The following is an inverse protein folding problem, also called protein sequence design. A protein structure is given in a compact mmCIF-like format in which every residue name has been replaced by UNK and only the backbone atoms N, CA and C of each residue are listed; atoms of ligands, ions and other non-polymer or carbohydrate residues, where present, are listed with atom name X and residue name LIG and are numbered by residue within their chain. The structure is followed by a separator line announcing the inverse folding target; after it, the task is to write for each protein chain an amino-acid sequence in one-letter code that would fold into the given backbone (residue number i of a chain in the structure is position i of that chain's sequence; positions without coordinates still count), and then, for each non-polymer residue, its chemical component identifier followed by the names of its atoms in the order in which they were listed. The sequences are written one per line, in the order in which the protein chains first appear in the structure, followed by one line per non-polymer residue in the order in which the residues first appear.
data_IF_843473207867
#
_entry.id   IF_843473207867
#
_cell.length_a   1.000
_cell.length_b   1.000
_cell.length_c   1.000
_cell.angle_alpha   90.00
_cell.angle_beta   90.00
_cell.angle_gamma   90.00
#
_symmetry.space_group_name_H-M   'P 1'
#
loop_
_entity.id
_entity.type
_entity.pdbx_description
1 polymer ?
#
# COMPACT_ATOMS: atom_id res chain seq x y z
N UNK A 1 -10.86 16.51 16.37
CA UNK A 1 -10.83 15.37 16.60
C UNK A 1 -10.15 14.43 16.20
N UNK A 2 -9.01 15.05 15.31
CA UNK A 2 -7.86 14.11 15.69
C UNK A 2 -7.01 14.12 16.70
N UNK A 3 -6.83 14.97 17.18
CA UNK A 3 -6.28 15.52 18.21
C UNK A 3 -7.20 14.66 19.88
N UNK A 4 -7.90 15.14 19.87
CA UNK A 4 -8.97 14.15 20.77
C UNK A 4 -8.62 12.40 20.58
N UNK A 5 -8.58 11.63 18.88
CA UNK A 5 -8.58 10.35 19.26
C UNK A 5 -6.67 9.93 19.18
N UNK A 6 -5.70 10.80 19.08
CA UNK A 6 -4.65 11.08 19.90
C UNK A 6 -4.46 10.70 21.20
N UNK A 7 -4.84 11.56 21.54
CA UNK A 7 -5.22 11.86 23.26
C UNK A 7 -5.70 10.26 24.10
N UNK A 8 -6.45 10.52 23.14
CA UNK A 8 -7.22 8.64 23.63
C UNK A 8 -6.03 7.52 23.61
N UNK A 9 -5.61 7.07 22.57
CA UNK A 9 -4.69 6.04 21.77
C UNK A 9 -3.68 6.15 22.90
N UNK A 10 -3.20 7.36 22.86
CA UNK A 10 -1.76 7.63 23.57
C UNK A 10 -1.93 6.95 25.24
N UNK A 11 -3.18 7.64 25.35
CA UNK A 11 -3.39 7.07 26.94
C UNK A 11 -3.79 5.53 27.36
N UNK A 12 -3.77 4.73 25.97
CA UNK A 12 -4.22 3.12 26.23
C UNK A 12 -2.80 2.72 25.19
N UNK A 13 -1.78 3.68 24.97
CA UNK A 13 -0.20 2.99 24.64
C UNK A 13 -0.69 2.46 23.15
N UNK A 14 -1.77 3.15 22.05
CA UNK A 14 -1.84 2.78 20.75
C UNK A 14 -1.40 4.16 20.64
N UNK A 15 -0.65 3.83 19.02
CA UNK A 15 -0.35 4.98 18.24
C UNK A 15 -1.71 5.81 17.28
N UNK A 16 -1.56 6.56 16.62
CA UNK A 16 -2.33 7.29 15.35
C UNK A 16 -1.52 7.30 14.26
N UNK A 17 -1.90 6.65 13.37
CA UNK A 17 -1.62 6.75 11.85
C UNK A 17 -2.89 7.86 10.95
N UNK A 18 -1.74 8.65 11.07
CA UNK A 18 -2.91 9.86 9.99
C UNK A 18 -3.12 9.47 8.24
N UNK A 19 -4.24 9.28 7.93
CA UNK A 19 -4.65 8.84 6.19
C UNK A 19 -4.76 9.83 5.92
N UNK A 20 -4.91 11.21 6.32
CA UNK A 20 -5.00 12.36 5.67
C UNK A 20 -6.69 12.48 5.30
N UNK A 21 -6.77 13.62 4.32
CA UNK A 21 -8.17 14.36 4.12
C UNK A 21 -8.12 13.38 2.94
N UNK A 22 -9.35 12.88 2.15
CA UNK A 22 -9.98 11.81 1.10
C UNK A 22 -11.37 12.96 0.67
N UNK A 23 -11.82 12.50 -0.80
CA UNK A 23 -13.11 13.34 -1.20
C UNK A 23 -13.43 14.29 -0.45
N UNK A 24 -12.47 15.68 -0.87
CA UNK A 24 -12.51 16.79 -0.47
C UNK A 24 -13.44 17.71 -1.79
N UNK A 25 -14.79 17.87 -1.25
CA UNK A 25 -15.59 18.77 -1.81
C UNK A 25 -15.93 19.89 -0.72
N UNK A 26 -15.28 21.23 -1.30
CA UNK A 26 -15.09 22.29 -0.68
C UNK A 26 -16.64 23.14 -0.92
N UNK A 27 -17.80 22.36 -1.27
CA UNK A 27 -18.94 22.57 -1.09
C UNK A 27 -19.51 21.83 0.09
N UNK A 28 -19.29 20.44 0.07
CA UNK A 28 -20.43 19.41 0.84
C UNK A 28 -19.27 18.92 2.15
N UNK A 29 -18.48 18.61 2.06
CA UNK A 29 -17.50 18.35 3.22
C UNK A 29 -16.35 17.81 2.57
N UNK A 30 -15.37 16.74 3.20
CA UNK A 30 -13.96 15.74 3.22
C UNK A 30 -14.30 14.68 3.68
N UNK A 31 -13.60 13.72 3.78
CA UNK A 31 -13.64 12.43 4.49
C UNK A 31 -12.27 12.50 5.60
N UNK A 32 -12.33 12.30 6.58
CA UNK A 32 -11.20 11.68 7.33
C UNK A 32 -10.89 10.51 7.84
N UNK A 33 -9.58 10.03 7.66
CA UNK A 33 -9.47 8.49 7.75
C UNK A 33 -8.27 8.50 8.66
N UNK A 34 -7.85 7.67 9.94
CA UNK A 34 -6.88 7.43 10.80
C UNK A 34 -6.81 5.95 10.84
N UNK A 35 -5.51 5.19 11.46
CA UNK A 35 -5.91 4.26 12.03
C UNK A 35 -5.18 4.13 13.30
N UNK A 36 -5.70 3.46 14.08
CA UNK A 36 -5.29 2.88 15.72
C UNK A 36 -4.62 2.13 15.91
N UNK A 37 -2.78 1.82 15.95
CA UNK A 37 -2.08 0.97 15.97
C UNK A 37 -1.83 0.80 16.85
N UNK A 38 -0.94 -0.50 17.17
CA UNK A 38 0.67 -0.58 18.25
C UNK A 38 1.60 0.20 17.70
N UNK A 39 2.44 0.77 18.73
CA UNK A 39 2.99 1.20 18.09
C UNK A 39 4.60 0.58 18.43
N UNK A 40 5.33 0.64 17.39
CA UNK A 40 7.04 -0.15 17.51
C UNK A 40 7.96 0.58 17.68
N UNK A 41 8.94 -0.35 18.45
CA UNK A 41 10.26 0.40 19.11
C UNK A 41 11.18 1.68 18.09
N UNK A 42 10.49 1.58 16.50
CA UNK A 42 11.31 1.98 15.82
C UNK A 42 10.40 3.53 15.17
N UNK A 43 9.53 3.78 15.99
CA UNK A 43 8.45 4.78 15.80
C UNK A 43 7.78 4.78 15.24
N UNK A 44 7.41 3.64 13.70
CA UNK A 44 6.05 3.07 13.08
C UNK A 44 5.28 2.08 13.98
N UNK A 45 4.13 2.28 13.33
CA UNK A 45 2.98 1.12 13.68
C UNK A 45 2.85 0.17 13.32
N UNK A 46 2.18 -0.85 13.88
CA UNK A 46 2.05 -2.33 13.22
C UNK A 46 1.15 -2.11 11.83
N UNK A 47 1.22 -2.64 10.98
CA UNK A 47 0.42 -2.48 9.87
C UNK A 47 0.07 -3.78 9.55
N UNK A 48 -0.93 -4.19 9.53
CA UNK A 48 -1.49 -5.54 9.82
C UNK A 48 -1.38 -6.42 7.97
N UNK A 49 -1.99 -5.28 7.27
CA UNK A 49 -1.04 -5.78 5.82
C UNK A 49 0.06 -5.65 4.78
N UNK A 50 0.75 -5.33 5.61
CA UNK A 50 2.60 -5.53 5.62
C UNK A 50 2.82 -6.92 6.26
N UNK A 51 2.35 -6.90 7.10
CA UNK A 51 2.83 -8.30 8.12
C UNK A 51 2.04 -9.50 7.16
N UNK A 52 0.94 -9.64 6.76
CA UNK A 52 0.36 -10.42 6.00
C UNK A 52 0.71 -10.75 4.50
N UNK A 53 1.42 -9.85 3.90
CA UNK A 53 2.03 -9.38 2.70
C UNK A 53 3.45 -10.15 2.84
N UNK A 54 4.11 -9.70 3.85
CA UNK A 54 5.72 -10.48 4.09
C UNK A 54 5.44 -11.91 4.28
N UNK A 55 4.35 -12.08 4.72
CA UNK A 55 4.03 -13.94 5.18
C UNK A 55 3.94 -14.66 4.36
N UNK A 56 3.16 -14.20 3.31
CA UNK A 56 2.77 -14.72 2.12
C UNK A 56 3.24 -14.12 0.89
N UNK A 57 4.11 -13.41 0.43
CA UNK A 57 4.76 -12.94 -0.74
C UNK A 57 5.45 -14.32 -1.38
N UNK A 58 6.09 -15.04 -0.97
CA UNK A 58 7.10 -15.63 -1.46
C UNK A 58 6.20 -16.78 -2.17
N UNK A 59 5.20 -17.06 -1.55
CA UNK A 59 3.97 -18.14 -2.13
C UNK A 59 3.20 -17.42 -2.81
N UNK A 60 3.71 -15.97 -3.65
CA UNK A 60 2.65 -15.82 -4.58
C UNK A 60 3.77 -15.28 -5.52
N UNK A 61 5.14 -15.38 -5.84
CA UNK A 61 6.13 -15.27 -6.40
C UNK A 61 6.78 -13.66 -5.98
N UNK A 62 6.37 -13.07 -5.36
CA UNK A 62 7.14 -11.82 -4.53
C UNK A 62 8.16 -11.80 -3.36
N UNK A 63 8.51 -11.05 -3.28
CA UNK A 63 9.70 -10.77 -2.27
C UNK A 63 8.98 -10.08 -0.55
N UNK A 64 9.06 -10.45 0.43
CA UNK A 64 8.73 -9.94 1.54
C UNK A 64 8.89 -8.26 1.31
N UNK A 65 9.93 -7.72 0.62
CA UNK A 65 10.55 -6.50 0.44
C UNK A 65 9.63 -5.70 -0.62
N UNK A 66 8.89 -6.87 -1.74
CA UNK A 66 7.84 -5.62 -2.35
C UNK A 66 6.63 -4.95 -1.72
N UNK A 67 6.62 -5.23 -0.70
CA UNK A 67 5.44 -4.43 -0.16
C UNK A 67 5.55 -3.14 0.16
N UNK A 68 4.67 -1.86 -0.48
CA UNK A 68 4.66 -0.56 -0.81
C UNK A 68 5.91 0.06 -1.71
N UNK A 69 6.14 -1.10 -2.67
CA UNK A 69 7.09 -0.82 -4.11
C UNK A 69 6.01 -0.37 -5.00
N UNK A 70 6.68 0.12 -6.10
CA UNK A 70 6.13 0.92 -7.14
C UNK A 70 5.94 -0.03 -8.23
N UNK A 71 5.32 0.03 -9.09
CA UNK A 71 5.46 -0.77 -10.80
C UNK A 71 4.46 0.17 -11.52
N UNK A 72 4.74 0.13 -12.78
CA UNK A 72 3.95 0.96 -13.69
C UNK A 72 3.58 0.40 -14.55
N UNK A 73 2.25 0.37 -15.31
CA UNK A 73 1.42 -0.59 -16.37
C UNK A 73 0.73 0.14 -16.92
N UNK A 74 0.68 0.39 -18.57
CA UNK A 74 0.46 1.07 -19.13
C UNK A 74 0.89 3.39 -18.82
N UNK A 75 -0.06 4.24 -18.50
CA UNK A 75 0.30 5.22 -18.15
C UNK A 75 0.06 5.36 -16.70
N UNK A 76 0.00 4.41 -15.59
CA UNK A 76 -0.21 4.39 -14.01
C UNK A 76 0.59 3.83 -13.48
N UNK A 77 0.99 4.26 -12.20
CA UNK A 77 1.69 3.49 -11.53
C UNK A 77 0.78 3.93 -10.37
N UNK A 78 0.92 2.15 -9.43
CA UNK A 78 0.88 1.82 -8.75
C UNK A 78 1.47 1.14 -7.60
N UNK A 79 1.18 1.63 -6.48
CA UNK A 79 2.14 1.07 -4.99
C UNK A 79 1.28 -0.18 -4.17
N UNK A 80 1.91 -1.25 -4.78
CA UNK A 80 1.83 -2.67 -3.63
C UNK A 80 1.12 -2.30 -2.38
N UNK A 81 -0.08 -2.62 -1.77
CA UNK A 81 -0.78 -1.89 -0.89
C UNK A 81 -1.29 -4.02 0.54
N UNK A 82 -0.76 -4.66 -0.72
CA UNK A 82 -1.17 -6.11 0.54
C UNK A 82 -1.56 -7.15 -0.52
N UNK A 83 -2.16 -8.32 0.13
CA UNK A 83 -2.30 -9.71 -0.76
C UNK A 83 -3.34 -10.48 -0.33
N UNK A 84 -4.27 -11.02 -0.40
CA UNK A 84 -5.24 -11.54 0.03
C UNK A 84 -4.87 -13.16 -0.78
N UNK A 85 -4.69 -13.83 0.10
CA UNK A 85 -4.62 -15.54 -0.43
C UNK A 85 -6.54 -15.97 -1.20
N UNK A 86 -7.40 -15.04 -0.42
CA UNK A 86 -8.94 -15.83 -1.10
C UNK A 86 -9.36 -15.52 -2.13
N UNK A 87 -8.36 -14.45 -2.77
CA UNK A 87 -9.06 -14.01 -4.27
C UNK A 87 -7.79 -14.73 -5.12
N UNK A 88 -8.13 -15.84 -5.86
CA UNK A 88 -7.35 -16.69 -6.24
C UNK A 88 -7.07 -16.32 -7.51
N UNK A 89 -7.39 -15.07 -8.33
CA UNK A 89 -7.43 -14.47 -9.53
C UNK A 89 -6.33 -13.15 -9.36
N UNK A 90 -6.93 -12.65 -8.67
CA UNK A 90 -6.06 -11.33 -8.15
C UNK A 90 -5.57 -11.01 -6.79
N UNK A 91 -4.72 -11.71 -6.37
CA UNK A 91 -4.55 -11.81 -4.82
C UNK A 91 -3.90 -10.06 -4.68
N UNK A 92 -2.62 -9.79 -5.37
CA UNK A 92 -2.51 -8.44 -4.90
C UNK A 92 -3.13 -7.14 -4.86
N UNK A 93 -3.34 -6.88 -3.89
CA UNK A 93 -3.97 -5.30 -4.03
C UNK A 93 -3.04 -4.21 -4.32
N UNK A 94 -3.21 -3.25 -4.99
CA UNK A 94 -1.88 -2.08 -4.66
C UNK A 94 -3.10 -0.85 -5.50
N UNK A 95 -2.59 0.45 -4.84
CA UNK A 95 -3.14 1.74 -5.11
C UNK A 95 -2.29 2.68 -6.52
N UNK A 96 -3.59 3.18 -6.99
CA UNK A 96 -2.91 4.03 -8.06
C UNK A 96 -2.12 5.64 -7.48
N UNK A 97 -1.22 5.85 -7.79
CA UNK A 97 -0.13 6.54 -7.07
C UNK A 97 -1.07 8.05 -6.58
N UNK A 98 -1.45 8.37 -7.72
CA UNK A 98 -2.14 10.02 -8.08
C UNK A 98 -3.04 10.19 -7.20
N UNK A 99 -4.24 9.65 -6.92
CA UNK A 99 -5.35 9.42 -6.18
C UNK A 99 -5.87 8.49 -5.25
N UNK A 100 -4.66 7.34 -5.16
CA UNK A 100 -4.81 6.15 -4.09
C UNK A 100 -5.71 5.52 -4.12
N UNK A 101 -6.57 5.15 -5.68
CA UNK A 101 -7.82 4.72 -5.99
C UNK A 101 -6.78 3.03 -6.16
N UNK A 102 -7.96 2.40 -5.06
CA UNK A 102 -7.55 0.59 -5.04
C UNK A 102 -7.72 -0.12 -6.76
N UNK A 103 -6.81 -0.65 -6.91
CA UNK A 103 -7.13 -1.89 -7.77
C UNK A 103 -6.29 -3.23 -7.61
N UNK A 104 -6.59 -4.22 -8.39
CA UNK A 104 -6.35 -5.81 -7.92
C UNK A 104 -5.38 -6.21 -9.17
N UNK A 105 -4.14 -7.03 -8.93
CA UNK A 105 -3.48 -7.56 -9.95
C UNK A 105 -3.33 -9.35 -9.72
N UNK A 106 -2.91 -9.83 -10.91
CA UNK A 106 -2.43 -11.78 -10.46
C UNK A 106 -1.01 -11.04 -10.22
N UNK A 107 -0.59 -12.01 -9.19
CA UNK A 107 0.78 -11.47 -8.41
C UNK A 107 2.12 -11.79 -10.23
N UNK A 108 1.50 -12.75 -11.19
CA UNK A 108 2.55 -13.26 -12.02
C UNK A 108 2.63 -11.82 -12.84
N UNK A 109 1.30 -10.85 -13.03
CA UNK A 109 1.92 -9.76 -13.31
C UNK A 109 2.49 -8.53 -12.75
N UNK A 110 2.53 -8.17 -11.73
CA UNK A 110 3.15 -7.55 -10.67
C UNK A 110 4.72 -8.13 -10.24
N UNK A 111 4.94 -9.53 -10.63
CA UNK A 111 6.67 -9.61 -10.62
C UNK A 111 6.86 -9.48 -11.49
N UNK A 112 6.38 -9.44 -12.92
CA UNK A 112 6.87 -9.42 -14.27
C UNK A 112 7.37 -7.45 -14.25
N UNK A 113 6.36 -7.04 -14.12
CA UNK A 113 6.37 -5.34 -13.92
C UNK A 113 6.91 -4.77 -12.75
N UNK A 114 7.91 -5.52 -11.81
CA UNK A 114 8.26 -4.87 -10.67
C UNK A 114 9.97 -5.37 -11.18
N UNK A 115 10.27 -5.94 -12.28
CA UNK A 115 11.70 -6.16 -12.52
C UNK A 115 12.29 -4.69 -13.26
N UNK A 116 13.43 -4.47 -12.99
CA UNK A 116 13.92 -3.07 -13.47
C UNK A 116 13.39 -3.63 -15.41
N UNK A 117 13.47 -2.49 -15.79
CA UNK A 117 12.91 -2.41 -17.18
C UNK A 117 14.43 -2.69 -17.75
N UNK A 118 15.09 -3.82 -18.86
CA UNK A 118 16.07 -4.09 -19.52
C UNK A 118 16.46 -2.36 -20.13
N UNK A 119 17.25 -2.17 -20.30
CA UNK A 119 17.04 -0.49 -21.01
C UNK A 119 17.29 -1.28 -22.55
N UNK A 120 16.63 -1.01 -23.51
CA UNK A 120 16.41 -1.02 -24.68
C UNK A 120 18.07 -0.60 -25.35
N UNK A 121 18.77 -1.54 -25.26
CA UNK A 121 19.72 -2.04 -26.20
C UNK A 121 19.34 -1.74 -27.39
N UNK A 122 19.03 -0.71 -27.99
CA UNK A 122 19.05 -0.06 -29.63
C UNK A 122 20.33 0.46 -30.34
N UNK A 123 21.08 -0.81 -31.01
CA UNK A 123 22.02 -0.47 -31.62
C UNK A 123 22.07 0.44 -32.44
N UNK A 124 23.61 1.77 -31.98
CA UNK A 124 23.37 2.53 -32.83
C UNK A 124 24.20 2.06 -34.32
N UNK A 125 23.69 2.06 -35.02
CA UNK A 125 24.03 2.32 -36.57
C UNK A 125 25.17 3.66 -37.10
#
# INVERSE_FOLDING_TARGET
MLEACREVAERNGLAVDDKGLSNIDLRWGFEVAFRVSIPLSDGRTLDPEQLRFEALAEAFGLSPGDFGREFSTGRETFRITGIDPRRPKYPVSAERVPDRQGFKFTAEQVAVLLQPRMKDVTPRG
#
